data_IF_098383083203
#
_entry.id   IF_098383083203
#
_cell.length_a   1.000
_cell.length_b   1.000
_cell.length_c   1.000
_cell.angle_alpha   90.00
_cell.angle_beta   90.00
_cell.angle_gamma   90.00
#
_symmetry.space_group_name_H-M   'P 1'
#
loop_
_entity.id
_entity.type
_entity.pdbx_description
1 polymer ?
#
# COMPACT_ATOMS: atom_id res chain seq x y z
N UNK A 1 -3.26 -14.78 -18.77
CA UNK A 1 -3.69 -13.96 -17.77
C UNK A 1 -4.36 -12.87 -18.25
N UNK A 2 -5.54 -12.41 -17.76
CA UNK A 2 -5.57 -10.92 -18.27
C UNK A 2 -4.29 -10.21 -17.73
N UNK A 3 -4.28 -9.33 -18.84
CA UNK A 3 -3.79 -7.66 -18.58
C UNK A 3 -3.66 -7.19 -17.55
N UNK A 4 -4.99 -6.56 -17.21
CA UNK A 4 -5.23 -5.78 -16.32
C UNK A 4 -5.29 -6.32 -14.87
N UNK A 5 -5.40 -8.04 -14.74
CA UNK A 5 -5.09 -8.49 -13.27
C UNK A 5 -3.36 -8.62 -13.68
N UNK A 6 -2.60 -8.93 -14.21
CA UNK A 6 -1.27 -9.18 -14.36
C UNK A 6 -0.43 -7.59 -13.55
N UNK A 7 -1.40 -6.48 -14.54
CA UNK A 7 -0.62 -5.02 -14.25
C UNK A 7 -1.26 -5.02 -12.23
N UNK A 8 -2.56 -5.21 -12.22
CA UNK A 8 -3.30 -4.69 -11.03
C UNK A 8 -2.18 -5.94 -9.90
N UNK A 9 -1.63 -7.02 -10.33
CA UNK A 9 -0.98 -7.39 -9.10
C UNK A 9 0.79 -6.47 -9.09
N UNK A 10 1.34 -6.44 -10.31
CA UNK A 10 2.61 -5.46 -10.12
C UNK A 10 2.25 -4.00 -8.99
N UNK A 11 1.15 -3.80 -8.70
CA UNK A 11 0.82 -2.22 -8.55
C UNK A 11 0.91 -2.54 -6.94
N UNK A 12 -0.49 -3.51 -7.19
CA UNK A 12 -0.66 -3.81 -5.38
C UNK A 12 0.72 -4.64 -4.96
N UNK A 13 1.90 -5.22 -5.41
CA UNK A 13 2.68 -5.36 -4.73
C UNK A 13 3.91 -4.28 -5.06
N UNK A 14 3.84 -3.30 -5.42
CA UNK A 14 5.13 -2.16 -5.31
C UNK A 14 4.10 -0.98 -4.32
N UNK A 15 2.49 -0.81 -4.06
CA UNK A 15 2.16 -0.39 -3.28
C UNK A 15 2.01 -0.66 -1.67
N UNK A 16 2.56 -1.98 -1.49
CA UNK A 16 2.85 -2.81 0.02
C UNK A 16 4.19 -2.45 -0.01
N UNK A 17 5.12 -2.73 -0.85
CA UNK A 17 6.94 -1.99 -0.57
C UNK A 17 7.01 -0.66 -0.53
N UNK A 18 6.66 0.24 -1.23
CA UNK A 18 6.91 1.82 -1.01
C UNK A 18 6.51 2.19 -0.05
N UNK A 19 7.48 3.22 0.44
CA UNK A 19 6.73 4.23 1.60
C UNK A 19 5.73 4.65 1.74
N UNK A 20 5.17 4.73 2.85
CA UNK A 20 3.78 5.69 2.97
C UNK A 20 4.12 7.05 2.67
N UNK A 21 3.34 7.95 2.16
CA UNK A 21 3.41 9.01 2.16
C UNK A 21 3.65 10.17 3.46
N UNK A 22 2.78 9.30 4.53
CA UNK A 22 3.57 10.11 6.25
C UNK A 22 5.28 9.60 6.48
N UNK A 23 5.77 8.53 5.95
CA UNK A 23 7.26 8.18 6.29
C UNK A 23 7.60 9.26 5.10
N UNK A 24 7.50 9.65 4.36
CA UNK A 24 8.33 9.97 3.22
C UNK A 24 8.24 11.95 3.81
N UNK A 25 6.71 12.34 4.18
CA UNK A 25 6.58 13.36 5.03
C UNK A 25 7.01 13.30 6.08
N UNK A 26 7.46 12.28 7.05
CA UNK A 26 8.49 12.33 8.10
C UNK A 26 10.06 12.43 8.07
N UNK A 27 10.18 11.87 6.62
CA UNK A 27 11.33 12.05 6.68
C UNK A 27 12.05 13.18 5.89
N UNK A 28 11.18 13.48 5.40
CA UNK A 28 11.69 15.15 4.82
C UNK A 28 11.97 15.94 5.67
N UNK A 29 10.76 16.21 6.45
CA UNK A 29 10.69 16.93 7.97
C UNK A 29 12.04 17.24 8.30
N UNK A 30 12.09 15.92 9.17
CA UNK A 30 13.70 15.85 9.74
C UNK A 30 14.95 16.31 8.26
N UNK A 31 15.07 16.15 6.97
CA UNK A 31 16.24 16.68 6.40
C UNK A 31 15.65 17.93 6.31
N UNK A 32 14.62 19.32 6.09
CA UNK A 32 14.64 20.16 6.12
C UNK A 32 15.11 21.07 7.31
N UNK A 33 14.85 20.07 8.77
CA UNK A 33 15.44 20.72 9.88
C UNK A 33 16.59 20.45 9.83
N UNK A 34 17.26 20.23 9.16
CA UNK A 34 18.82 20.01 8.73
C UNK A 34 19.50 20.84 8.07
N UNK A 35 18.81 20.83 6.63
CA UNK A 35 19.15 21.69 5.90
C UNK A 35 17.56 22.26 5.27
N UNK A 36 17.32 23.20 4.85
CA UNK A 36 16.58 23.92 3.93
C UNK A 36 16.31 24.19 2.42
N UNK A 37 17.09 22.90 1.88
CA UNK A 37 16.63 22.93 0.67
C UNK A 37 15.35 22.94 0.02
N UNK A 38 15.09 23.71 -1.15
CA UNK A 38 13.93 24.31 -2.00
C UNK A 38 13.27 23.24 -2.33
N UNK A 39 14.02 22.19 -2.81
CA UNK A 39 13.34 20.99 -3.28
C UNK A 39 13.09 20.65 -2.57
N UNK A 40 13.52 20.18 -1.12
CA UNK A 40 13.17 18.69 -0.27
C UNK A 40 11.78 19.77 0.20
N UNK A 41 12.02 20.92 0.18
CA UNK A 41 10.17 21.56 0.86
C UNK A 41 9.42 21.72 -0.02
N UNK A 42 10.00 21.52 -1.31
CA UNK A 42 8.43 21.37 -2.39
C UNK A 42 7.87 19.88 -2.41
N UNK A 43 8.88 18.97 -2.22
CA UNK A 43 8.69 17.49 -1.97
C UNK A 43 7.69 17.21 -0.64
N UNK A 44 8.13 18.13 0.37
CA UNK A 44 7.78 17.73 1.82
C UNK A 44 6.26 18.40 1.54
N UNK A 45 5.72 19.38 1.07
CA UNK A 45 4.27 19.75 0.86
C UNK A 45 3.35 18.87 -0.48
N UNK A 46 4.33 18.22 -0.88
CA UNK A 46 3.22 17.32 -1.85
C UNK A 46 3.27 16.35 -1.29
N UNK A 47 4.10 15.83 -0.18
CA UNK A 47 3.91 14.93 0.88
C UNK A 47 2.82 15.05 1.71
N UNK A 48 2.58 16.28 2.41
CA UNK A 48 2.18 16.48 3.50
C UNK A 48 0.96 16.78 2.65
N UNK A 49 0.40 17.25 1.68
CA UNK A 49 -0.74 17.77 1.11
C UNK A 49 -1.92 16.43 1.82
N UNK A 50 -3.01 17.09 2.20
CA UNK A 50 -3.84 15.94 2.72
C UNK A 50 -4.68 15.19 2.19
N UNK A 51 -4.82 15.58 0.10
CA UNK A 51 -5.01 14.63 -1.01
C UNK A 51 -4.09 13.72 -0.87
N UNK A 52 -3.31 14.26 -1.21
CA UNK A 52 -1.78 13.05 -1.26
C UNK A 52 -1.67 11.93 -0.25
N UNK A 53 -2.08 12.16 1.10
CA UNK A 53 -2.27 11.39 2.00
C UNK A 53 -3.50 10.56 2.12
N UNK A 54 -4.37 10.80 1.38
CA UNK A 54 -5.88 10.28 1.89
C UNK A 54 -5.87 9.16 0.42
N UNK A 55 -5.35 9.87 -0.57
CA UNK A 55 -4.73 8.67 -1.68
C UNK A 55 -3.77 7.97 -1.82
N UNK A 56 -2.82 7.76 -0.95
CA UNK A 56 -2.21 6.80 -0.79
C UNK A 56 -2.49 6.39 0.52
N UNK A 57 -3.48 6.38 1.12
CA UNK A 57 -4.14 5.39 2.68
C UNK A 57 -5.13 4.74 1.48
N UNK A 58 -5.84 5.14 0.87
CA UNK A 58 -7.13 4.23 -0.22
C UNK A 58 -6.11 3.39 -0.94
N UNK A 59 -5.21 3.79 -1.48
CA UNK A 59 -4.28 2.73 -2.20
C UNK A 59 -3.85 1.55 -1.83
N UNK A 60 -3.24 1.66 -0.61
CA UNK A 60 -2.74 0.77 0.16
C UNK A 60 -4.09 -0.48 0.57
N UNK A 61 -4.93 0.61 1.27
CA UNK A 61 -6.55 0.05 1.53
C UNK A 61 -6.75 -1.47 0.46
N UNK A 62 -6.93 -0.81 -0.39
CA UNK A 62 -7.61 -1.33 -1.61
C UNK A 62 -6.87 -2.77 -2.07
N UNK A 63 -5.16 -2.52 -1.94
CA UNK A 63 -4.68 -3.33 -1.95
C UNK A 63 -4.91 -4.25 -0.89
N UNK A 64 -4.32 -4.46 0.21
CA UNK A 64 -4.81 -5.68 1.20
C UNK A 64 -6.50 -6.02 1.64
N UNK A 65 -7.33 -5.21 0.75
CA UNK A 65 -8.86 -5.82 0.71
C UNK A 65 -8.65 -6.84 -0.16
N UNK A 66 -7.95 -6.78 -1.69
CA UNK A 66 -7.75 -7.80 -2.27
C UNK A 66 -6.98 -8.97 -1.62
N UNK A 67 -5.95 -8.80 -1.06
CA UNK A 67 -5.10 -9.81 -0.74
C UNK A 67 -6.17 -10.37 0.96
N UNK A 68 -7.08 -9.75 1.51
CA UNK A 68 -8.00 -10.50 2.20
C UNK A 68 -8.73 -11.11 1.31
N UNK A 69 -9.42 -11.11 0.41
CA UNK A 69 -10.59 -11.80 -0.67
C UNK A 69 -9.84 -12.43 -1.25
N UNK A 70 -8.55 -13.06 -1.65
CA UNK A 70 -7.78 -13.87 -2.47
C UNK A 70 -7.70 -15.03 -1.12
N UNK A 71 -7.02 -14.36 -0.20
CA UNK A 71 -7.18 -15.45 1.44
C UNK A 71 -8.32 -16.25 1.66
N UNK A 72 -9.25 -15.08 1.75
CA UNK A 72 -10.82 -15.83 1.92
C UNK A 72 -11.16 -17.03 0.68
N UNK A 73 -10.82 -16.93 -0.44
CA UNK A 73 -11.52 -17.63 -1.56
C UNK A 73 -9.99 -19.02 -1.59
N UNK A 74 -9.07 -18.63 -0.69
CA UNK A 74 -8.37 -19.89 -1.00
C UNK A 74 -7.91 -20.84 0.08
N UNK A 75 -9.34 -20.38 1.56
CA UNK A 75 -9.61 -21.05 2.57
C UNK A 75 -11.07 -21.52 2.35
N UNK A 76 -11.53 -20.99 1.50
CA UNK A 76 -12.76 -21.86 0.94
C UNK A 76 -12.93 -22.87 0.14
N UNK A 77 -11.68 -22.72 -0.54
CA UNK A 77 -11.02 -24.08 -1.66
C UNK A 77 -10.38 -25.45 -0.96
N UNK A 78 -10.45 -25.20 -0.07
CA UNK A 78 -9.72 -25.89 1.36
C UNK A 78 -10.81 -26.78 1.42
N UNK A 79 -10.99 -28.47 1.23
CA UNK A 79 -11.73 -29.46 2.09
C UNK A 79 -11.43 -28.81 3.47
N UNK A 80 -12.40 -29.24 4.33
CA UNK A 80 -12.11 -29.53 5.57
C UNK A 80 -11.59 -30.52 5.83
N UNK A 81 -10.39 -30.65 6.06
CA UNK A 81 -9.58 -32.34 6.47
C UNK A 81 -9.86 -32.18 8.01
N UNK A 82 -11.13 -32.93 8.42
CA UNK A 82 -11.33 -33.02 9.72
C UNK A 82 -12.39 -33.13 10.08
N UNK A 83 -13.41 -33.37 9.26
CA UNK A 83 -14.79 -34.10 9.45
C UNK A 83 -15.11 -34.77 8.57
N UNK A 84 -14.78 -35.71 8.88
CA UNK A 84 -14.99 -37.26 8.76
C UNK A 84 -14.20 -38.12 9.98
N UNK A 85 -14.01 -38.69 10.43
CA UNK A 85 -13.80 -39.44 11.76
C UNK A 85 -13.55 -39.46 12.87
N UNK A 86 -15.20 -39.91 13.86
CA UNK A 86 -15.32 -40.63 14.57
C UNK A 86 -16.96 -40.35 14.97
#
# INVERSE_FOLDING_TARGET
MDEAEASGRVWRAQVRRRWTAEQDRDALARLIEYDADPVEIELYELAADPRTLLIDRAQRRRAGQHERHIRRLKDRGRPAAGADGR
#
